data_IF_480766678343
#
_entry.id   IF_480766678343
#
_cell.length_a   1.000
_cell.length_b   1.000
_cell.length_c   1.000
_cell.angle_alpha   90.00
_cell.angle_beta   90.00
_cell.angle_gamma   90.00
#
_symmetry.space_group_name_H-M   'P 1'
#
loop_
_entity.id
_entity.type
_entity.pdbx_description
1 polymer ?
#
# COMPACT_ATOMS: atom_id res chain seq x y z
N UNK A 1 -34.88 -3.22 5.22
CA UNK A 1 -33.71 -2.44 6.07
C UNK A 1 -32.76 -3.00 5.93
N UNK A 2 -31.99 -1.97 5.01
CA UNK A 2 -30.39 -2.12 4.47
C UNK A 2 -29.26 -1.01 4.28
N UNK A 3 -28.68 -1.05 5.70
CA UNK A 3 -27.78 0.21 5.25
C UNK A 3 -26.56 0.42 3.93
N UNK A 4 -27.01 1.54 3.50
CA UNK A 4 -26.14 1.93 2.67
C UNK A 4 -25.13 2.57 3.04
N UNK A 5 -23.44 2.00 3.16
CA UNK A 5 -22.36 2.76 3.76
C UNK A 5 -21.89 4.00 2.78
N UNK A 6 -21.87 4.98 3.07
CA UNK A 6 -21.57 6.34 2.53
C UNK A 6 -19.44 5.63 1.71
N UNK A 7 -19.65 5.79 0.65
CA UNK A 7 -17.93 5.77 0.27
C UNK A 7 -17.39 7.62 0.81
N UNK A 8 -16.12 8.01 1.45
CA UNK A 8 -15.65 9.01 1.41
C UNK A 8 -14.49 9.49 -0.05
N UNK A 9 -15.67 10.37 -0.19
CA UNK A 9 -14.72 11.28 -1.83
C UNK A 9 -13.32 11.55 -1.34
N UNK A 10 -12.30 11.46 -1.39
CA UNK A 10 -11.40 12.61 -1.58
C UNK A 10 -11.12 13.33 -2.21
N UNK A 11 -11.73 14.40 -1.51
CA UNK A 11 -11.81 16.02 -2.23
C UNK A 11 -10.25 16.64 -2.19
N UNK A 12 -9.51 16.67 -3.31
CA UNK A 12 -8.85 17.93 -3.70
C UNK A 12 -9.23 19.38 -3.67
N UNK A 13 -9.09 20.25 -2.56
CA UNK A 13 -9.43 21.78 -2.32
C UNK A 13 -7.72 22.42 -3.05
N UNK A 14 -8.38 22.93 -3.95
CA UNK A 14 -7.76 24.17 -4.67
C UNK A 14 -7.31 25.31 -4.07
N UNK A 15 -6.08 26.15 -3.52
CA UNK A 15 -6.01 26.93 -2.62
C UNK A 15 -5.97 28.27 -3.57
N UNK A 16 -6.45 29.51 -3.16
CA UNK A 16 -6.29 30.28 -4.03
C UNK A 16 -5.60 31.40 -3.11
N UNK A 17 -4.78 32.15 -3.07
CA UNK A 17 -4.40 33.25 -2.43
C UNK A 17 -5.25 34.65 -2.51
N UNK A 18 -5.54 35.26 -1.38
CA UNK A 18 -4.72 36.15 -0.86
C UNK A 18 -5.64 37.21 0.22
N UNK A 19 -4.51 38.04 0.62
CA UNK A 19 -4.76 39.40 1.58
C UNK A 19 -5.20 39.35 2.91
N UNK A 20 -4.17 39.97 3.69
CA UNK A 20 -4.79 41.18 4.90
C UNK A 20 -5.55 41.12 6.01
N UNK A 21 -4.59 41.63 7.22
CA UNK A 21 -5.06 42.21 8.56
C UNK A 21 -4.52 41.85 9.63
N UNK A 22 -4.09 43.12 10.80
CA UNK A 22 -3.54 43.36 11.95
C UNK A 22 -4.40 43.67 12.54
N UNK A 23 -4.49 42.75 14.04
CA UNK A 23 -4.15 43.85 15.06
C UNK A 23 -4.72 42.55 16.39
N UNK A 24 -4.36 43.55 17.55
CA UNK A 24 -4.66 43.64 18.59
C UNK A 24 -5.34 42.44 20.09
N UNK A 25 -4.50 41.61 20.62
CA UNK A 25 -4.94 41.57 22.04
C UNK A 25 -4.41 42.07 23.12
N UNK A 26 -5.57 43.07 23.36
CA UNK A 26 -5.71 43.93 24.53
C UNK A 26 -5.08 43.66 25.70
N UNK A 27 -4.84 43.98 26.96
CA UNK A 27 -5.44 44.32 28.66
C UNK A 27 -5.79 43.28 29.31
N UNK A 28 -5.36 43.37 30.50
CA UNK A 28 -4.84 43.46 31.28
C UNK A 28 -4.81 42.80 32.57
N UNK A 29 -3.62 42.94 33.43
CA UNK A 29 -3.51 42.67 34.83
C UNK A 29 -4.76 42.22 35.58
N UNK A 30 -4.15 41.46 36.87
CA UNK A 30 -3.35 42.28 38.23
C UNK A 30 -3.21 40.80 39.10
N UNK A 31 -2.24 41.20 40.01
CA UNK A 31 -1.52 40.20 41.19
C UNK A 31 -2.48 40.76 42.76
N UNK A 32 -2.96 39.86 43.47
CA UNK A 32 -2.46 40.32 44.71
C UNK A 32 -2.06 38.80 45.65
N UNK A 33 -0.93 39.49 45.98
CA UNK A 33 -0.30 39.05 47.14
C UNK A 33 -1.04 39.76 48.71
N UNK A 34 -1.16 38.78 49.61
CA UNK A 34 -0.81 39.48 50.77
C UNK A 34 -0.11 38.16 51.89
N UNK A 35 0.96 38.18 52.75
CA UNK A 35 1.44 37.85 53.50
C UNK A 35 0.86 37.96 55.01
N UNK A 36 1.26 36.80 55.62
CA UNK A 36 1.42 37.49 56.88
C UNK A 36 1.79 36.53 58.10
N UNK A 37 3.04 35.96 58.02
CA UNK A 37 4.08 36.10 60.05
C UNK A 37 2.99 34.43 60.67
N UNK A 38 4.41 33.73 61.25
CA UNK A 38 4.09 32.99 62.47
C UNK A 38 4.77 33.73 63.70
N UNK A 39 5.26 33.13 64.27
CA UNK A 39 5.65 31.53 65.19
C UNK A 39 5.13 31.31 66.20
N UNK A 40 4.64 30.06 67.35
CA UNK A 40 5.00 30.04 68.45
C UNK A 40 5.08 28.18 68.65
N UNK A 41 5.94 27.55 69.51
CA UNK A 41 5.52 26.49 70.10
C UNK A 41 4.74 26.27 71.45
N UNK A 42 4.07 24.90 71.57
CA UNK A 42 4.24 24.34 72.83
C UNK A 42 2.58 23.06 73.12
N UNK A 43 3.23 22.03 73.11
CA UNK A 43 2.73 21.05 74.14
C UNK A 43 1.11 20.42 74.09
N UNK A 44 1.59 19.04 73.68
CA UNK A 44 1.15 17.84 74.27
C UNK A 44 -0.37 17.30 74.37
N UNK A 45 -0.35 15.90 73.85
CA UNK A 45 -0.87 14.72 74.26
C UNK A 45 -1.80 14.18 73.23
N UNK A 46 -2.11 13.17 72.95
CA UNK A 46 -3.00 12.03 72.59
C UNK A 46 -4.00 12.15 71.21
N UNK A 47 -4.42 11.28 70.31
CA UNK A 47 -4.24 9.85 70.54
C UNK A 47 -3.92 9.07 69.26
N UNK A 48 -3.33 8.11 68.94
CA UNK A 48 -3.94 6.77 68.06
C UNK A 48 -4.58 7.22 66.54
N UNK A 49 -3.64 6.71 65.73
CA UNK A 49 -4.19 6.49 64.09
C UNK A 49 -3.08 5.81 63.42
N UNK A 50 -2.61 4.34 63.17
CA UNK A 50 -2.06 3.41 62.74
C UNK A 50 -1.41 3.97 61.02
N UNK A 51 0.20 4.00 61.75
CA UNK A 51 0.88 3.63 60.41
C UNK A 51 1.66 2.64 60.52
N UNK A 52 1.03 1.18 59.67
CA UNK A 52 1.85 0.37 59.37
C UNK A 52 3.01 0.82 58.54
N UNK A 53 4.31 0.32 58.83
CA UNK A 53 6.20 0.72 59.00
C UNK A 53 5.86 0.79 57.75
N UNK A 54 6.41 2.18 56.88
CA UNK A 54 7.31 2.21 56.03
C UNK A 54 8.49 0.69 55.97
N UNK A 55 8.19 0.16 55.15
CA UNK A 55 9.18 -1.01 54.07
C UNK A 55 10.29 -0.69 53.28
N UNK A 56 11.60 -1.03 53.69
CA UNK A 56 12.60 -0.65 52.45
C UNK A 56 12.43 -1.31 51.23
N UNK A 57 11.94 -0.07 50.54
CA UNK A 57 11.87 -1.29 49.31
C UNK A 57 13.48 -1.37 48.54
N UNK A 58 13.47 -2.53 49.50
CA UNK A 58 14.72 -3.11 48.69
C UNK A 58 14.63 -3.39 47.61
N UNK A 59 15.00 -3.37 46.15
CA UNK A 59 14.59 -3.96 45.08
C UNK A 59 15.34 -5.25 45.30
N UNK A 60 14.60 -6.79 45.34
CA UNK A 60 15.24 -7.57 45.56
C UNK A 60 15.92 -8.74 44.34
N UNK A 61 16.64 -7.52 43.67
CA UNK A 61 17.64 -8.06 42.79
C UNK A 61 19.34 -7.22 43.08
N UNK A 62 19.52 -7.70 43.72
CA UNK A 62 21.14 -7.74 44.32
C UNK A 62 21.69 -8.62 43.08
N UNK A 63 21.89 -7.30 41.83
CA UNK A 63 22.55 -8.03 40.76
C UNK A 63 24.33 -8.32 40.98
N UNK A 64 24.01 -9.53 40.86
CA UNK A 64 25.86 -10.19 42.18
C UNK A 64 26.97 -9.36 40.80
N UNK A 65 27.60 -8.40 41.26
CA UNK A 65 29.21 -7.61 40.46
C UNK A 65 29.58 -8.55 39.62
N UNK A 66 30.15 -8.67 38.05
CA UNK A 66 30.12 -9.51 37.48
C UNK A 66 31.64 -9.76 37.40
N UNK A 67 32.46 -9.72 38.33
CA UNK A 67 33.26 -9.89 39.28
C UNK A 67 33.54 -11.41 39.99
N UNK A 68 32.20 -12.16 40.31
CA UNK A 68 32.11 -13.03 40.63
C UNK A 68 32.02 -14.48 40.23
N UNK A 69 32.10 -14.88 38.79
CA UNK A 69 31.91 -15.52 37.83
C UNK A 69 34.08 -16.26 37.86
N UNK A 70 34.07 -16.92 39.37
CA UNK A 70 35.51 -17.39 39.57
C UNK A 70 35.08 -18.81 38.51
N UNK A 71 35.51 -19.00 37.03
CA UNK A 71 36.05 -19.47 36.22
C UNK A 71 37.02 -20.11 36.71
N UNK A 72 38.08 -21.26 35.97
CA UNK A 72 38.67 -22.07 36.36
C UNK A 72 39.73 -20.69 36.01
N UNK A 73 40.93 -20.78 37.21
CA UNK A 73 42.15 -20.08 37.43
C UNK A 73 43.24 -20.74 36.46
N UNK A 74 43.64 -20.56 35.57
CA UNK A 74 44.91 -20.78 34.44
C UNK A 74 46.22 -20.79 35.50
N UNK A 75 46.60 -21.71 35.71
CA UNK A 75 47.73 -21.60 36.40
C UNK A 75 48.95 -21.80 35.99
N UNK A 76 49.43 -20.39 35.51
CA UNK A 76 51.10 -20.66 34.96
C UNK A 76 51.08 -18.94 34.93
N UNK A 77 52.09 -18.38 35.09
CA UNK A 77 52.58 -16.97 35.35
C UNK A 77 53.10 -15.67 34.23
N UNK A 78 53.26 -14.80 34.30
CA UNK A 78 53.82 -14.17 33.78
C UNK A 78 53.07 -12.82 33.87
N UNK A 79 53.43 -11.40 34.54
CA UNK A 79 53.04 -10.29 33.83
C UNK A 79 52.94 -9.71 33.03
N UNK A 80 52.61 -9.92 31.53
CA UNK A 80 53.01 -9.44 30.61
C UNK A 80 51.60 -9.41 29.74
N UNK A 81 51.23 -7.93 30.14
CA UNK A 81 49.20 -7.72 29.96
C UNK A 81 49.02 -8.56 28.37
N UNK A 82 48.08 -9.51 28.66
CA UNK A 82 47.92 -10.35 27.51
C UNK A 82 46.91 -9.63 26.64
N UNK A 83 46.92 -8.78 25.49
CA UNK A 83 45.94 -8.46 24.57
C UNK A 83 45.17 -9.10 23.89
N UNK A 84 43.96 -9.11 24.14
CA UNK A 84 42.58 -10.16 23.83
C UNK A 84 41.78 -8.84 23.09
N UNK A 85 42.03 -9.46 21.46
CA UNK A 85 41.21 -8.55 20.45
C UNK A 85 39.93 -8.40 20.70
N UNK A 86 38.88 -7.77 20.44
CA UNK A 86 37.30 -7.41 20.97
C UNK A 86 36.76 -8.00 20.26
N UNK A 87 35.42 -8.43 20.41
CA UNK A 87 34.68 -9.66 19.02
C UNK A 87 33.74 -8.35 18.72
N UNK A 88 33.31 -8.33 17.78
CA UNK A 88 31.90 -7.76 17.24
C UNK A 88 31.20 -8.04 17.08
N UNK A 89 30.27 -6.95 18.04
CA UNK A 89 29.27 -6.85 18.33
C UNK A 89 28.10 -6.69 17.53
N UNK A 90 27.04 -6.71 17.81
CA UNK A 90 25.49 -6.59 16.91
C UNK A 90 25.76 -6.15 15.78
N UNK A 91 25.47 -5.76 14.32
CA UNK A 91 25.44 -4.81 13.22
C UNK A 91 24.03 -3.93 13.70
N UNK A 92 23.97 -3.19 13.24
CA UNK A 92 22.51 -2.27 13.36
C UNK A 92 21.81 -2.80 12.02
N UNK A 93 22.38 -3.22 11.12
CA UNK A 93 21.11 -3.75 10.39
C UNK A 93 20.78 -4.80 10.56
N UNK A 94 21.37 -6.17 11.74
CA UNK A 94 20.88 -7.43 12.23
C UNK A 94 20.14 -6.73 13.43
N UNK A 95 20.31 -5.75 14.23
CA UNK A 95 18.66 -5.17 14.99
C UNK A 95 17.60 -5.06 14.02
N UNK A 96 17.95 -3.73 12.61
CA UNK A 96 16.51 -3.90 12.26
C UNK A 96 16.10 -4.92 11.80
N UNK A 97 16.45 -6.62 11.31
CA UNK A 97 15.67 -7.52 11.12
C UNK A 97 15.03 -8.26 11.89
N UNK A 98 15.99 -8.11 13.71
CA UNK A 98 15.04 -8.36 14.71
C UNK A 98 14.29 -8.23 15.26
N UNK A 99 14.20 -6.62 15.03
CA UNK A 99 12.88 -5.64 15.61
C UNK A 99 11.80 -5.82 14.39
N UNK A 100 11.60 -5.58 12.93
CA UNK A 100 10.63 -5.67 12.09
C UNK A 100 10.51 -7.04 12.14
N UNK A 101 9.28 -6.89 11.40
CA UNK A 101 8.91 -8.68 10.56
C UNK A 101 8.22 -8.05 8.95
N UNK A 102 8.20 -6.55 8.87
CA UNK A 102 7.94 -6.12 7.83
C UNK A 102 9.41 -5.51 6.48
N UNK A 103 8.36 -6.15 4.89
CA UNK A 103 9.55 -6.63 4.43
C UNK A 103 10.84 -5.63 3.60
N UNK A 104 10.28 -4.35 3.84
CA UNK A 104 11.15 -3.08 3.27
C UNK A 104 12.26 -3.05 4.40
N UNK A 105 12.02 -3.11 6.20
CA UNK A 105 13.14 -3.00 6.78
C UNK A 105 13.81 -3.97 6.90
N UNK A 106 13.62 -5.10 5.81
CA UNK A 106 14.64 -6.28 5.71
C UNK A 106 15.98 -6.34 4.50
N UNK A 107 14.66 -5.48 3.54
CA UNK A 107 15.79 -5.12 2.57
C UNK A 107 16.67 -3.60 2.57
N UNK A 108 16.00 -2.60 3.33
CA UNK A 108 17.04 -1.75 3.72
C UNK A 108 18.19 -2.38 5.00
N UNK A 109 17.85 -3.12 5.78
CA UNK A 109 19.38 -4.20 6.14
C UNK A 109 20.16 -4.85 5.32
N UNK A 110 19.54 -4.83 4.02
CA UNK A 110 20.71 -5.66 3.28
C UNK A 110 20.10 -7.26 3.12
N UNK A 111 19.15 -7.51 4.47
CA UNK A 111 19.01 -9.05 4.74
C UNK A 111 17.75 -9.25 3.19
N UNK A 112 18.35 -9.65 2.29
CA UNK A 112 17.35 -10.01 0.93
C UNK A 112 16.22 -11.25 1.15
N UNK A 113 17.03 -12.00 1.71
CA UNK A 113 16.78 -13.16 1.81
C UNK A 113 15.59 -13.73 2.84
N UNK A 114 15.95 -12.96 3.71
CA UNK A 114 14.61 -12.65 4.95
C UNK A 114 13.52 -11.99 4.66
N UNK A 115 13.54 -10.99 3.59
CA UNK A 115 12.30 -9.93 2.76
C UNK A 115 11.98 -10.92 1.94
N UNK A 116 12.67 -12.16 1.48
CA UNK A 116 11.97 -12.71 0.51
C UNK A 116 11.48 -13.30 1.20
N UNK A 117 11.79 -14.17 1.96
CA UNK A 117 10.91 -14.66 2.89
C UNK A 117 9.32 -14.56 3.59
N UNK A 118 9.80 -12.77 4.13
CA UNK A 118 8.08 -11.93 4.60
C UNK A 118 7.23 -11.85 3.09
N UNK A 119 8.26 -11.69 2.09
CA UNK A 119 7.22 -11.41 0.70
C UNK A 119 6.18 -12.45 0.61
N UNK A 120 7.12 -13.66 0.92
CA UNK A 120 6.63 -14.81 0.01
C UNK A 120 5.43 -15.91 0.79
N UNK A 121 5.52 -15.38 2.52
CA UNK A 121 4.50 -15.72 3.44
C UNK A 121 3.46 -14.77 3.23
N UNK A 122 3.44 -13.51 3.51
CA UNK A 122 2.80 -12.68 3.78
C UNK A 122 1.62 -12.00 2.12
N UNK A 123 2.61 -12.23 0.99
CA UNK A 123 2.00 -11.73 -0.40
C UNK A 123 2.15 -12.22 -1.23
N UNK A 124 3.06 -13.60 -1.30
CA UNK A 124 2.67 -15.29 -2.30
C UNK A 124 3.48 -14.24 -2.88
N UNK A 125 4.49 -13.61 -2.86
CA UNK A 125 5.81 -13.55 -4.28
C UNK A 125 6.15 -14.60 -4.71
N UNK A 126 6.62 -15.30 -5.63
CA UNK A 126 7.41 -16.37 -5.84
C UNK A 126 8.62 -16.03 -7.00
N UNK A 127 8.25 -15.13 -7.70
CA UNK A 127 9.09 -14.80 -8.80
C UNK A 127 9.89 -12.75 -8.59
N UNK A 128 10.83 -13.05 -8.14
CA UNK A 128 11.30 -11.85 -7.74
C UNK A 128 12.14 -11.28 -8.73
N UNK A 129 12.39 -11.98 -9.70
CA UNK A 129 13.16 -10.45 -10.98
C UNK A 129 12.40 -9.02 -10.98
N UNK A 130 10.94 -9.15 -11.04
CA UNK A 130 10.47 -7.62 -11.35
C UNK A 130 10.74 -6.67 -9.72
N UNK A 131 10.76 -7.23 -8.83
CA UNK A 131 11.08 -6.76 -7.75
C UNK A 131 12.67 -5.84 -7.85
N UNK A 132 13.75 -6.70 -8.78
CA UNK A 132 15.21 -6.32 -8.34
C UNK A 132 15.39 -4.63 -8.03
N UNK A 133 14.84 -3.65 -9.43
CA UNK A 133 14.72 -2.56 -9.33
C UNK A 133 14.73 -2.30 -7.79
N UNK A 134 13.33 -2.93 -7.46
CA UNK A 134 12.77 -2.05 -6.37
C UNK A 134 13.69 -2.09 -5.18
N UNK A 135 14.31 -3.10 -4.61
CA UNK A 135 15.15 -3.81 -3.78
C UNK A 135 16.28 -3.33 -3.45
N UNK A 136 17.05 -2.80 -4.76
CA UNK A 136 18.25 -2.19 -5.09
C UNK A 136 17.92 -0.69 -4.46
N UNK A 137 17.31 0.01 -5.11
CA UNK A 137 16.79 1.02 -4.89
C UNK A 137 17.05 1.38 -3.50
N UNK A 138 16.25 0.32 -3.14
CA UNK A 138 15.35 0.48 -1.16
C UNK A 138 16.72 0.36 -0.48
N UNK A 139 17.57 -0.77 -0.95
CA UNK A 139 18.97 -1.12 -0.20
C UNK A 139 19.55 0.12 -0.32
N UNK A 140 19.97 0.89 -1.29
CA UNK A 140 20.99 2.25 -1.34
C UNK A 140 20.49 3.06 -0.69
N UNK A 141 19.63 3.46 -0.31
CA UNK A 141 18.90 4.44 0.86
C UNK A 141 19.05 3.83 2.21
N UNK A 142 19.63 2.85 2.72
CA UNK A 142 19.27 2.65 3.87
C UNK A 142 20.13 2.77 4.97
N UNK A 143 21.19 3.27 4.16
CA UNK A 143 22.54 3.86 5.05
C UNK A 143 23.28 5.03 4.46
N UNK A 144 23.77 6.24 5.64
CA UNK A 144 24.97 6.90 5.07
C UNK A 144 26.00 6.59 5.05
N UNK A 145 26.65 7.63 4.70
CA UNK A 145 28.30 7.27 4.91
C UNK A 145 28.93 8.52 5.14
N UNK A 146 30.02 8.16 5.97
CA UNK A 146 31.11 9.82 6.25
C UNK A 146 32.33 9.16 6.81
N UNK A 147 33.61 9.82 6.51
CA UNK A 147 34.59 10.32 6.69
C UNK A 147 34.95 10.11 8.42
N UNK A 148 35.67 9.21 8.93
CA UNK A 148 36.31 9.75 10.09
C UNK A 148 37.45 10.11 10.28
N UNK A 149 38.83 9.02 9.98
CA UNK A 149 39.90 9.81 9.89
C UNK A 149 40.60 9.81 8.44
N UNK A 150 41.35 10.56 7.82
CA UNK A 150 41.58 10.49 6.64
C UNK A 150 42.34 9.26 6.09
N UNK A 151 42.42 8.75 4.88
CA UNK A 151 42.61 8.05 4.17
C UNK A 151 42.42 6.25 4.79
N UNK A 152 41.87 5.87 5.87
CA UNK A 152 40.70 5.62 6.39
C UNK A 152 39.45 5.04 5.20
N UNK A 153 38.77 3.56 5.90
CA UNK A 153 37.69 3.30 5.18
C UNK A 153 36.65 4.35 5.92
N UNK A 154 35.60 4.87 5.14
CA UNK A 154 34.45 5.48 5.57
C UNK A 154 33.59 4.41 6.63
N UNK A 155 32.62 5.47 7.33
CA UNK A 155 32.19 4.88 8.17
C UNK A 155 30.77 4.83 8.21
N UNK A 156 29.32 4.00 8.66
CA UNK A 156 28.65 4.14 7.60
C UNK A 156 27.78 4.79 8.86
N UNK A 157 26.91 5.56 8.48
CA UNK A 157 25.23 6.03 9.90
C UNK A 157 24.14 4.71 9.26
N UNK A 158 23.17 4.69 9.95
CA UNK A 158 21.94 4.20 9.96
C UNK A 158 21.29 4.55 10.43
N UNK A 159 20.42 5.48 10.20
CA UNK A 159 19.38 6.38 10.40
C UNK A 159 18.19 5.65 10.58
N UNK A 160 17.28 5.72 12.10
CA UNK A 160 16.42 5.12 12.44
C UNK A 160 15.52 6.26 12.43
N UNK A 161 13.98 5.64 12.10
CA UNK A 161 12.65 5.92 12.70
C UNK A 161 12.31 6.56 13.98
N UNK A 162 12.79 5.40 14.99
CA UNK A 162 12.64 5.65 16.56
C UNK A 162 13.91 6.27 16.92
N UNK A 163 14.48 7.17 16.54
CA UNK A 163 16.09 7.90 17.16
C UNK A 163 15.66 8.25 18.24
N UNK A 164 14.82 8.72 18.90
CA UNK A 164 14.45 9.25 19.90
C UNK A 164 14.87 8.33 21.13
N UNK A 165 14.40 6.96 20.92
CA UNK A 165 14.16 6.14 22.15
C UNK A 165 14.50 4.70 21.18
N UNK A 166 15.35 4.36 20.42
CA UNK A 166 15.82 3.32 20.11
C UNK A 166 17.22 2.93 20.97
N UNK A 167 17.65 3.22 21.14
CA UNK A 167 19.42 3.31 21.99
C UNK A 167 20.18 2.12 21.06
N UNK A 168 20.66 1.15 21.51
CA UNK A 168 21.82 -0.10 20.99
C UNK A 168 20.63 -0.69 20.68
N UNK A 169 19.53 -1.27 21.05
CA UNK A 169 18.93 -2.61 20.39
C UNK A 169 17.69 -2.89 19.81
N UNK A 170 16.90 -1.42 20.17
CA UNK A 170 15.31 -1.42 20.18
C UNK A 170 15.43 -0.42 18.33
N UNK A 171 16.40 -0.27 17.51
CA UNK A 171 16.16 0.55 16.60
C UNK A 171 15.42 -0.12 15.12
N UNK A 172 14.78 0.65 14.40
CA UNK A 172 14.33 0.10 13.35
C UNK A 172 14.01 1.32 11.92
N UNK A 173 14.71 1.13 10.93
CA UNK A 173 14.95 1.85 9.86
C UNK A 173 14.51 2.80 9.61
N UNK A 174 14.84 3.86 8.72
CA UNK A 174 14.29 5.18 8.48
C UNK A 174 13.27 4.91 6.93
N UNK A 175 11.80 5.50 7.52
CA UNK A 175 10.72 5.64 5.96
C UNK A 175 10.88 6.28 5.22
N UNK A 176 11.53 5.44 4.01
CA UNK A 176 11.91 6.12 2.45
C UNK A 176 10.51 6.44 1.88
N UNK A 177 9.75 5.22 2.18
CA UNK A 177 8.52 5.47 0.73
C UNK A 177 7.24 5.51 1.61
N UNK A 178 6.74 7.20 1.13
CA UNK A 178 5.34 7.18 1.68
C UNK A 178 4.20 6.83 1.30
N UNK A 179 2.55 6.31 1.50
CA UNK A 179 1.73 6.51 1.02
C UNK A 179 1.45 7.83 -0.52
N UNK A 180 2.01 8.79 0.26
CA UNK A 180 1.50 9.49 -0.44
C UNK A 180 2.41 10.52 -1.79
N UNK A 181 3.78 9.43 -1.78
CA UNK A 181 4.42 9.69 -2.76
C UNK A 181 3.85 8.78 -3.81
N UNK A 182 3.43 7.51 -3.28
CA UNK A 182 2.28 6.27 -4.50
C UNK A 182 1.30 7.10 -5.03
N UNK A 183 0.85 8.03 -4.10
CA UNK A 183 -0.51 8.48 -4.80
C UNK A 183 -0.29 10.05 -5.78
N UNK A 184 0.94 10.19 -5.80
CA UNK A 184 1.37 10.91 -6.38
C UNK A 184 1.43 10.19 -7.95
N UNK A 185 2.32 9.69 -7.86
CA UNK A 185 3.08 8.24 -8.84
C UNK A 185 1.55 8.11 -10.03
N UNK A 186 0.34 7.69 -9.07
CA UNK A 186 -0.87 7.33 -9.41
C UNK A 186 -1.36 8.60 -10.68
N UNK A 187 -1.13 9.46 -10.31
CA UNK A 187 -1.79 11.01 -10.92
C UNK A 187 -1.38 10.06 -12.17
N UNK A 188 0.37 10.38 -12.06
CA UNK A 188 0.89 10.54 -13.47
C UNK A 188 0.42 8.86 -14.56
N UNK A 189 0.06 7.96 -13.52
CA UNK A 189 -0.57 6.65 -14.60
C UNK A 189 -1.80 7.04 -14.96
N UNK A 190 -2.33 8.03 -14.74
CA UNK A 190 -3.86 8.17 -15.12
C UNK A 190 -3.73 9.00 -16.56
N UNK A 191 -2.73 10.44 -16.15
CA UNK A 191 -2.40 11.07 -17.18
C UNK A 191 -1.69 10.20 -18.73
N UNK A 192 -1.00 9.03 -18.56
CA UNK A 192 -0.53 8.09 -19.49
C UNK A 192 -1.73 7.23 -19.95
N UNK A 193 -2.83 6.97 -18.93
CA UNK A 193 -4.05 6.23 -19.25
C UNK A 193 -4.80 7.25 -20.57
N UNK A 194 -4.94 8.39 -20.52
CA UNK A 194 -5.77 9.05 -21.26
C UNK A 194 -4.73 9.52 -22.32
N UNK A 195 -3.54 10.04 -22.59
CA UNK A 195 -2.75 9.84 -23.64
C UNK A 195 -2.82 8.99 -24.17
N UNK A 196 -3.20 7.53 -23.94
CA UNK A 196 -3.25 6.05 -24.69
C UNK A 196 -2.19 5.56 -24.49
N UNK A 197 -1.25 5.99 -23.91
CA UNK A 197 0.46 4.84 -23.60
C UNK A 197 0.07 4.06 -22.74
N UNK A 198 -1.06 2.94 -22.92
CA UNK A 198 -1.34 2.03 -22.41
C UNK A 198 -0.01 0.69 -21.48
N UNK A 199 0.99 0.76 -22.50
CA UNK A 199 2.07 0.01 -22.06
C UNK A 199 2.68 0.31 -20.68
N UNK A 200 3.16 2.10 -21.03
CA UNK A 200 3.80 2.54 -20.05
C UNK A 200 2.79 2.80 -18.89
N UNK A 201 1.51 3.07 -18.87
CA UNK A 201 0.86 2.85 -18.05
C UNK A 201 0.51 1.80 -17.31
N UNK A 202 1.02 0.61 -17.52
CA UNK A 202 0.32 -0.66 -17.18
C UNK A 202 1.51 -0.80 -16.48
N UNK A 203 2.88 -0.46 -16.84
CA UNK A 203 4.31 -0.90 -16.14
C UNK A 203 4.30 -0.03 -14.96
N UNK A 204 3.64 1.68 -15.14
CA UNK A 204 3.71 2.59 -13.77
C UNK A 204 2.50 1.74 -12.84
N UNK A 205 1.18 1.26 -13.45
CA UNK A 205 0.32 0.87 -12.30
C UNK A 205 1.02 -0.55 -11.68
N UNK A 206 1.76 -1.24 -12.25
CA UNK A 206 2.47 -2.73 -11.97
C UNK A 206 3.38 -2.13 -10.76
N UNK A 207 4.22 -1.03 -11.13
CA UNK A 207 5.26 -0.48 -10.07
C UNK A 207 4.92 0.21 -8.63
N UNK A 208 3.74 1.00 -8.78
CA UNK A 208 3.18 0.86 -7.67
C UNK A 208 2.49 0.06 -6.81
N UNK A 209 1.59 -1.03 -7.50
CA UNK A 209 1.27 -2.33 -6.53
C UNK A 209 2.68 -3.12 -5.76
N UNK A 210 3.24 -2.78 -6.74
CA UNK A 210 4.66 -3.78 -6.12
C UNK A 210 5.27 -2.84 -5.10
N UNK A 211 5.22 -1.98 -4.86
CA UNK A 211 5.92 -0.72 -3.82
C UNK A 211 5.04 -0.55 -2.96
N UNK A 212 3.63 -0.98 -2.67
CA UNK A 212 2.88 -0.99 -1.75
C UNK A 212 3.40 -2.43 -0.66
N UNK A 213 3.58 -2.88 -1.01
CA UNK A 213 4.75 -4.10 0.13
C UNK A 213 5.57 -3.93 0.94
N UNK A 214 6.11 -2.44 0.67
CA UNK A 214 7.38 -1.88 0.61
C UNK A 214 7.52 -0.43 1.77
N UNK A 215 5.97 -0.50 1.78
CA UNK A 215 5.21 0.63 3.09
C UNK A 215 6.11 0.28 4.21
N UNK A 216 5.91 1.35 5.51
CA UNK A 216 5.62 1.50 6.94
C UNK A 216 4.62 2.65 6.67
N UNK A 217 3.51 2.24 7.65
CA UNK A 217 2.10 3.12 7.70
C UNK A 217 1.84 3.00 9.33
N UNK A 218 1.86 3.90 9.77
CA UNK A 218 1.39 4.71 11.22
C UNK A 218 -0.03 3.73 11.99
N UNK A 219 -1.18 3.68 11.02
CA UNK A 219 -2.26 3.90 11.25
C UNK A 219 -2.82 2.73 10.49
N UNK A 220 -4.47 2.62 11.07
CA UNK A 220 -5.42 1.84 10.49
C UNK A 220 -6.01 1.88 8.76
N UNK A 221 -6.25 3.67 9.28
CA UNK A 221 -6.66 4.10 7.74
C UNK A 221 -5.66 4.53 6.87
N UNK A 222 -4.74 4.36 7.15
CA UNK A 222 -3.53 4.22 5.86
C UNK A 222 -3.48 2.60 4.87
N UNK A 223 -3.70 1.61 5.78
CA UNK A 223 -3.89 0.29 5.26
C UNK A 223 -4.87 0.33 4.74
N UNK A 224 -5.59 0.51 5.22
CA UNK A 224 -7.29 0.87 3.96
C UNK A 224 -6.96 1.68 2.94
N UNK A 225 -6.53 2.55 3.34
CA UNK A 225 -5.87 3.43 1.57
C UNK A 225 -4.62 3.11 0.93
N UNK A 226 -3.73 2.02 1.65
CA UNK A 226 -2.87 1.03 0.99
C UNK A 226 -3.61 -0.18 -0.10
N UNK A 227 -4.45 -1.09 0.80
CA UNK A 227 -5.07 -1.93 0.18
C UNK A 227 -5.85 -1.04 -1.15
N UNK A 228 -6.98 0.00 -0.99
CA UNK A 228 -7.97 0.60 -1.93
C UNK A 228 -6.84 1.12 -3.33
N UNK A 229 -5.57 1.19 -2.75
CA UNK A 229 -4.70 1.68 -4.22
C UNK A 229 -4.32 0.73 -4.96
N UNK A 230 -4.05 -0.64 -4.18
CA UNK A 230 -3.90 -2.12 -4.82
C UNK A 230 -4.76 -2.40 -5.85
N UNK A 231 -6.16 -2.26 -5.35
CA UNK A 231 -7.68 -1.97 -6.03
C UNK A 231 -7.63 -1.45 -7.20
N UNK A 232 -7.35 -0.14 -7.08
CA UNK A 232 -7.37 0.32 -8.34
C UNK A 232 -6.27 0.29 -9.21
N UNK A 233 -4.91 -0.15 -8.61
CA UNK A 233 -3.91 -0.85 -9.74
C UNK A 233 -4.41 -2.08 -10.85
N UNK A 234 -4.61 -3.23 -9.98
CA UNK A 234 -5.29 -4.20 -10.17
C UNK A 234 -6.44 -3.95 -10.68
N UNK A 235 -7.50 -2.83 -11.11
CA UNK A 235 -8.80 -2.58 -11.99
C UNK A 235 -8.17 -2.03 -13.19
N UNK A 236 -7.34 -1.41 -13.08
CA UNK A 236 -6.85 -0.42 -14.30
C UNK A 236 -5.80 -1.58 -15.12
N UNK A 237 -5.09 -2.31 -14.47
CA UNK A 237 -4.08 -3.32 -15.26
C UNK A 237 -4.61 -4.50 -16.00
N UNK A 238 -5.97 -5.13 -15.35
CA UNK A 238 -6.66 -5.63 -15.80
C UNK A 238 -7.44 -5.27 -17.11
N UNK A 239 -8.32 -3.80 -16.88
CA UNK A 239 -8.85 -3.73 -18.10
C UNK A 239 -7.77 -3.36 -19.48
N UNK A 240 -7.26 -2.44 -18.80
CA UNK A 240 -5.87 -2.12 -19.83
C UNK A 240 -5.28 -3.49 -20.80
N UNK A 241 -4.84 -4.44 -20.12
CA UNK A 241 -4.24 -5.59 -20.53
C UNK A 241 -5.05 -6.27 -21.24
N UNK A 242 -6.51 -6.02 -21.01
CA UNK A 242 -7.88 -6.69 -21.81
C UNK A 242 -8.36 -5.96 -23.25
N UNK A 243 -8.29 -4.92 -22.86
CA UNK A 243 -8.10 -3.60 -24.24
C UNK A 243 -7.12 -3.62 -25.21
N UNK A 244 -5.77 -4.11 -24.53
CA UNK A 244 -4.39 -4.36 -25.72
C UNK A 244 -4.47 -5.63 -26.11
N UNK A 245 -5.36 -6.63 -25.92
CA UNK A 245 -5.37 -7.78 -26.08
C UNK A 245 -6.52 -7.53 -27.40
N UNK A 246 -7.61 -7.31 -27.12
CA UNK A 246 -8.80 -6.46 -27.75
C UNK A 246 -8.14 -5.77 -29.22
N UNK A 247 -7.80 -5.18 -29.07
CA UNK A 247 -6.70 -4.59 -30.24
C UNK A 247 -5.94 -4.77 -30.85
N UNK A 248 -5.17 -6.14 -30.65
CA UNK A 248 -4.46 -6.87 -31.28
C UNK A 248 -5.51 -8.35 -32.11
N UNK A 249 -6.31 -8.58 -31.52
CA UNK A 249 -7.13 -9.34 -32.34
C UNK A 249 -7.27 -9.71 -33.26
N UNK A 250 -7.39 -10.37 -34.89
CA UNK A 250 -8.18 -10.13 -36.09
C UNK A 250 -9.30 -9.59 -36.01
N UNK A 251 -10.17 -9.03 -37.11
CA UNK A 251 -11.65 -8.46 -36.96
C UNK A 251 -12.01 -9.37 -38.52
N UNK A 252 -11.35 -9.74 -38.98
CA UNK A 252 -11.88 -10.52 -39.98
C UNK A 252 -12.76 -11.76 -39.86
N UNK A 253 -12.94 -12.34 -39.74
CA UNK A 253 -13.78 -12.98 -38.93
C UNK A 253 -15.27 -12.85 -38.12
N UNK A 254 -16.73 -12.83 -38.33
CA UNK A 254 -17.58 -12.37 -37.53
C UNK A 254 -17.19 -12.76 -36.16
N UNK A 255 -17.06 -14.25 -35.70
CA UNK A 255 -16.41 -14.99 -34.48
C UNK A 255 -15.36 -14.09 -33.58
N UNK A 256 -14.68 -13.20 -34.09
CA UNK A 256 -13.33 -12.34 -33.36
C UNK A 256 -14.26 -11.27 -33.31
N UNK A 257 -15.18 -10.31 -34.32
CA UNK A 257 -16.14 -9.43 -34.11
C UNK A 257 -16.61 -9.36 -32.88
N UNK A 258 -17.34 -10.12 -32.47
CA UNK A 258 -18.10 -10.84 -31.03
C UNK A 258 -17.02 -10.79 -29.89
N UNK A 259 -16.20 -11.72 -30.15
CA UNK A 259 -14.82 -11.51 -29.33
C UNK A 259 -14.52 -10.42 -28.84
N UNK A 260 -14.18 -9.43 -29.73
CA UNK A 260 -13.69 -7.82 -29.39
C UNK A 260 -15.26 -7.11 -28.51
N UNK A 261 -16.19 -7.46 -29.33
CA UNK A 261 -17.16 -6.97 -28.58
C UNK A 261 -17.25 -7.33 -27.29
N UNK A 262 -17.56 -8.33 -27.18
CA UNK A 262 -17.02 -8.86 -25.63
C UNK A 262 -16.56 -8.10 -24.74
N UNK A 263 -15.04 -8.46 -25.04
CA UNK A 263 -14.66 -8.17 -24.28
C UNK A 263 -14.35 -6.17 -23.83
N UNK A 264 -14.64 -5.51 -24.81
CA UNK A 264 -15.05 -4.23 -24.67
C UNK A 264 -16.56 -4.25 -23.66
N UNK A 265 -17.50 -4.97 -23.60
CA UNK A 265 -18.75 -4.55 -22.74
C UNK A 265 -17.83 -5.56 -21.27
N UNK A 266 -16.68 -6.10 -20.99
CA UNK A 266 -16.27 -6.55 -19.65
C UNK A 266 -15.53 -5.61 -19.12
N UNK A 267 -14.88 -4.32 -20.30
CA UNK A 267 -14.16 -3.33 -19.81
C UNK A 267 -15.06 -2.13 -19.22
N UNK A 268 -16.25 -2.29 -19.76
CA UNK A 268 -16.82 -1.29 -18.97
C UNK A 268 -17.47 -1.60 -17.64
N UNK A 269 -16.69 -2.96 -17.07
CA UNK A 269 -16.98 -3.36 -15.83
C UNK A 269 -16.11 -2.74 -14.93
N UNK A 270 -14.87 -2.68 -15.82
CA UNK A 270 -13.71 -2.60 -14.84
C UNK A 270 -14.10 -0.59 -14.08
N UNK A 271 -13.40 -1.32 -12.28
CA UNK A 271 -14.01 0.12 -11.71
C UNK A 271 -12.63 1.58 -12.13
N UNK A 272 -13.09 2.10 -12.83
CA UNK A 272 -11.97 3.17 -13.15
C UNK A 272 -12.94 4.42 -12.88
N UNK A 273 -11.25 5.56 -13.06
CA UNK A 273 -12.44 6.76 -12.89
C UNK A 273 -12.73 7.32 -13.72
N UNK A 274 -13.86 8.13 -13.77
CA UNK A 274 -14.88 8.20 -14.64
C UNK A 274 -14.72 8.94 -16.33
N UNK A 275 -13.73 9.33 -16.24
CA UNK A 275 -13.10 10.20 -17.03
C UNK A 275 -12.22 9.23 -17.91
N UNK A 276 -11.94 8.19 -17.78
CA UNK A 276 -11.92 6.95 -18.11
C UNK A 276 -12.61 5.73 -18.68
N UNK A 277 -13.77 5.51 -17.71
CA UNK A 277 -15.22 4.72 -17.86
C UNK A 277 -15.95 5.55 -18.83
N UNK A 278 -16.03 6.64 -19.44
CA UNK A 278 -16.11 7.16 -20.47
C UNK A 278 -16.12 6.86 -21.88
N UNK A 279 -14.56 7.02 -21.68
CA UNK A 279 -13.61 6.04 -23.22
C UNK A 279 -13.68 5.20 -23.32
N UNK A 280 -14.22 3.97 -22.33
CA UNK A 280 -14.58 2.35 -22.11
C UNK A 280 -15.79 2.15 -22.72
N UNK A 281 -17.05 2.89 -22.12
CA UNK A 281 -18.41 3.20 -22.48
C UNK A 281 -18.32 3.24 -23.89
N UNK A 282 -17.92 4.37 -24.37
CA UNK A 282 -17.89 4.87 -25.95
C UNK A 282 -17.02 3.81 -26.63
N UNK A 283 -16.10 3.37 -26.44
CA UNK A 283 -15.59 2.13 -27.21
C UNK A 283 -16.62 0.99 -27.38
N UNK A 284 -17.10 0.37 -26.09
CA UNK A 284 -18.03 -0.42 -26.51
C UNK A 284 -19.46 0.12 -26.71
N UNK A 285 -20.35 1.04 -26.62
CA UNK A 285 -21.10 1.86 -27.65
C UNK A 285 -20.99 1.61 -29.46
N UNK A 286 -19.75 2.62 -29.69
CA UNK A 286 -19.46 2.02 -30.78
C UNK A 286 -19.47 0.47 -31.64
N UNK A 287 -18.79 -0.15 -31.05
CA UNK A 287 -18.89 -1.76 -31.54
C UNK A 287 -19.78 -2.30 -31.71
N UNK A 288 -20.86 -2.13 -30.23
CA UNK A 288 -22.11 -2.89 -30.33
C UNK A 288 -23.29 -2.20 -31.32
N UNK A 289 -23.04 -0.95 -31.97
CA UNK A 289 -23.55 0.00 -32.57
C UNK A 289 -23.23 -1.02 -34.24
N UNK A 290 -21.79 -1.06 -34.30
CA UNK A 290 -21.70 -1.39 -35.47
C UNK A 290 -22.19 -3.25 -36.10
N UNK A 291 -22.05 -4.20 -34.84
CA UNK A 291 -22.58 -5.55 -34.87
C UNK A 291 -24.10 -5.46 -34.92
N UNK A 292 -25.07 -4.11 -34.76
CA UNK A 292 -26.23 -4.03 -34.53
C UNK A 292 -26.91 -4.64 -33.13
N UNK A 293 -25.90 -4.64 -32.38
CA UNK A 293 -26.69 -5.03 -31.04
C UNK A 293 -27.37 -3.82 -30.72
N UNK A 294 -28.51 -3.03 -31.04
CA UNK A 294 -28.76 -2.18 -30.22
C UNK A 294 -29.49 -1.76 -29.13
N UNK A 295 -29.97 -3.29 -28.33
CA UNK A 295 -30.73 -2.85 -26.92
C UNK A 295 -29.27 -2.83 -25.65
N UNK A 296 -28.01 -3.31 -26.66
CA UNK A 296 -27.13 -3.34 -25.37
C UNK A 296 -26.08 -1.90 -25.56
N UNK A 297 -26.27 -1.77 -27.04
CA UNK A 297 -25.76 -0.54 -27.20
C UNK A 297 -26.55 0.76 -26.63
N UNK A 298 -28.00 0.83 -26.53
CA UNK A 298 -28.74 1.70 -25.71
C UNK A 298 -28.07 1.44 -24.01
N UNK A 299 -27.78 0.39 -23.36
CA UNK A 299 -27.75 0.49 -22.21
C UNK A 299 -26.22 0.99 -21.94
N UNK A 300 -25.22 0.97 -22.52
CA UNK A 300 -23.98 1.60 -22.80
C UNK A 300 -24.09 2.63 -23.17
N UNK A 301 -25.16 3.60 -23.97
CA UNK A 301 -25.05 5.29 -24.39
C UNK A 301 -25.64 5.87 -22.60
N UNK A 302 -26.60 5.15 -22.14
CA UNK A 302 -27.25 5.47 -20.88
C UNK A 302 -26.29 5.94 -20.10
N UNK A 303 -25.61 4.86 -19.99
CA UNK A 303 -24.71 5.07 -18.79
C UNK A 303 -23.29 5.78 -19.04
N UNK A 304 -23.22 5.92 -20.40
CA UNK A 304 -22.00 6.83 -20.65
C UNK A 304 -22.88 8.47 -20.15
N UNK A 305 -24.12 8.72 -20.52
CA UNK A 305 -24.62 9.89 -20.29
C UNK A 305 -24.53 10.25 -18.82
N UNK A 306 -25.01 9.65 -17.97
CA UNK A 306 -25.14 9.64 -16.84
C UNK A 306 -23.59 10.14 -16.11
N UNK A 307 -22.77 9.46 -16.57
CA UNK A 307 -21.39 9.72 -16.16
C UNK A 307 -20.63 11.52 -16.43
N UNK A 308 -21.63 11.84 -17.51
CA UNK A 308 -21.53 13.55 -17.58
C UNK A 308 -20.32 13.69 -18.27
N UNK A 309 -20.54 13.14 -19.54
CA UNK A 309 -19.23 13.15 -20.85
C UNK A 309 -19.23 14.86 -21.23
N UNK A 310 -18.11 15.45 -22.21
CA UNK A 310 -18.12 16.60 -22.52
C UNK A 310 -19.34 16.52 -23.84
N UNK A 311 -19.60 18.12 -23.75
CA UNK A 311 -20.95 18.07 -24.34
C UNK A 311 -21.15 17.53 -26.16
N UNK A 312 -20.12 17.32 -27.12
CA UNK A 312 -19.72 16.83 -28.12
C UNK A 312 -20.36 15.26 -28.22
N UNK A 313 -19.44 14.55 -27.17
CA UNK A 313 -19.56 13.24 -26.62
C UNK A 313 -21.03 12.93 -26.40
N UNK A 314 -22.25 13.75 -25.44
CA UNK A 314 -22.94 13.26 -25.00
C UNK A 314 -23.93 13.76 -26.43
N UNK A 315 -23.85 14.65 -27.49
CA UNK A 315 -24.78 15.12 -28.20
C UNK A 315 -24.02 13.93 -29.23
N UNK A 316 -23.19 13.24 -30.08
CA UNK A 316 -23.43 12.25 -30.27
C UNK A 316 -23.91 11.08 -29.85
N UNK A 317 -23.83 10.65 -28.30
CA UNK A 317 -23.73 9.51 -28.18
C UNK A 317 -25.70 9.32 -27.74
N UNK A 318 -26.79 10.66 -27.64
CA UNK A 318 -27.98 11.02 -27.28
C UNK A 318 -28.47 10.63 -29.13
N UNK A 319 -27.75 10.87 -30.04
CA UNK A 319 -28.18 11.11 -31.51
C UNK A 319 -28.43 9.04 -31.65
N UNK A 320 -26.64 8.51 -31.19
CA UNK A 320 -26.72 6.78 -31.35
C UNK A 320 -27.76 6.41 -30.42
N UNK A 321 -28.10 6.66 -29.20
CA UNK A 321 -29.49 6.27 -28.38
C UNK A 321 -30.40 6.59 -28.91
N UNK A 322 -30.78 7.39 -29.38
CA UNK A 322 -32.10 7.25 -30.66
C UNK A 322 -32.49 6.92 -31.64
N UNK A 323 -30.98 6.23 -32.31
CA UNK A 323 -31.08 5.05 -33.34
C UNK A 323 -31.21 4.07 -32.70
N UNK A 324 -30.89 3.86 -31.66
CA UNK A 324 -31.09 2.60 -31.06
C UNK A 324 -32.55 2.07 -30.69
N UNK A 325 -33.02 3.49 -30.32
CA UNK A 325 -34.58 3.07 -29.52
C UNK A 325 -35.44 2.59 -30.93
N UNK A 326 -34.94 3.67 -31.69
CA UNK A 326 -35.93 2.73 -32.74
C UNK A 326 -35.81 1.33 -33.59
N UNK A 327 -34.99 0.39 -33.21
CA UNK A 327 -35.00 -0.62 -33.45
C UNK A 327 -34.27 -1.32 -32.04
N UNK A 328 -34.56 -1.77 -30.71
CA UNK A 328 -33.95 -2.11 -29.66
C UNK A 328 -34.09 -3.71 -29.64
N UNK A 329 -33.76 -4.16 -30.51
CA UNK A 329 -33.44 -5.80 -30.78
C UNK A 329 -31.64 -5.78 -30.72
N UNK A 330 -31.27 -6.78 -30.28
CA UNK A 330 -30.01 -7.39 -30.48
C UNK A 330 -30.11 -8.46 -31.54
N UNK A 331 -29.22 -8.11 -32.67
CA UNK A 331 -28.84 -9.32 -33.85
C UNK A 331 -27.86 -10.87 -33.46
N UNK A 332 -27.43 -10.50 -31.95
CA UNK A 332 -26.27 -11.48 -32.00
C UNK A 332 -26.31 -11.62 -30.11
N UNK A 333 -26.11 -13.07 -30.04
CA UNK A 333 -26.22 -13.70 -29.02
C UNK A 333 -24.49 -13.33 -28.55
N UNK A 334 -24.38 -12.53 -27.43
CA UNK A 334 -23.47 -11.85 -26.71
C UNK A 334 -22.79 -13.06 -25.68
N UNK A 335 -21.74 -13.64 -25.10
CA UNK A 335 -21.31 -13.98 -23.70
C UNK A 335 -20.97 -12.79 -22.63
N UNK A 336 -22.14 -12.12 -22.62
CA UNK A 336 -22.07 -10.84 -21.52
C UNK A 336 -23.48 -10.51 -20.83
N UNK A 337 -23.71 -10.56 -19.94
CA UNK A 337 -24.96 -10.36 -18.76
C UNK A 337 -24.60 -9.06 -17.70
N UNK A 338 -25.31 -8.13 -17.98
CA UNK A 338 -25.00 -6.56 -17.98
C UNK A 338 -26.16 -6.38 -16.24
N UNK A 339 -26.69 -7.84 -15.76
CA UNK A 339 -27.63 -7.61 -14.43
C UNK A 339 -27.02 -8.53 -13.90
N UNK A 340 -26.02 -9.93 -13.88
CA UNK A 340 -25.50 -10.71 -13.54
C UNK A 340 -24.04 -10.39 -12.90
N UNK A 341 -23.61 -9.58 -11.87
CA UNK A 341 -22.19 -9.20 -10.88
C UNK A 341 -21.18 -10.43 -11.44
N UNK A 342 -20.01 -9.75 -12.32
CA UNK A 342 -18.67 -10.99 -12.46
C UNK A 342 -17.39 -10.21 -11.91
N UNK A 343 -16.48 -10.92 -11.89
CA UNK A 343 -15.20 -11.04 -11.90
C UNK A 343 -14.64 -11.35 -13.44
N UNK A 344 -13.34 -10.16 -13.62
CA UNK A 344 -13.14 -11.03 -14.90
C UNK A 344 -11.38 -11.97 -14.51
N UNK A 345 -11.57 -13.07 -15.71
CA UNK A 345 -9.95 -13.90 -15.99
C UNK A 345 -9.12 -12.75 -15.71
N UNK A 346 -8.06 -12.67 -15.23
CA UNK A 346 -7.01 -11.63 -15.89
C UNK A 346 -6.19 -12.67 -16.71
N UNK A 347 -6.44 -13.66 -16.76
CA UNK A 347 -5.42 -14.22 -18.16
C UNK A 347 -5.87 -14.35 -19.42
N UNK A 348 -7.46 -15.00 -19.58
CA UNK A 348 -8.28 -15.52 -20.62
C UNK A 348 -9.12 -14.64 -20.84
N UNK A 349 -9.49 -12.88 -20.07
CA UNK A 349 -10.42 -11.88 -19.99
C UNK A 349 -11.95 -12.58 -20.66
N UNK A 350 -12.38 -13.37 -19.97
CA UNK A 350 -13.67 -13.99 -19.60
C UNK A 350 -14.06 -13.79 -18.28
N UNK A 351 -15.82 -13.75 -18.21
CA UNK A 351 -16.35 -13.47 -16.77
C UNK A 351 -16.89 -14.42 -16.59
N UNK A 352 -15.95 -14.00 -15.16
CA UNK A 352 -16.67 -15.64 -14.11
C UNK A 352 -17.31 -14.84 -13.04
N UNK A 353 -19.23 -15.03 -13.38
CA UNK A 353 -20.14 -14.74 -12.74
C UNK A 353 -19.93 -15.41 -10.70
N UNK A 354 -20.90 -14.69 -10.76
CA UNK A 354 -20.85 -15.00 -9.05
C UNK A 354 -21.48 -16.32 -8.59
N UNK A 355 -21.29 -17.38 -7.76
CA UNK A 355 -21.37 -18.76 -7.45
C UNK A 355 -20.34 -19.61 -8.04
N UNK A 356 -19.28 -18.98 -9.46
CA UNK A 356 -18.41 -20.13 -10.36
C UNK A 356 -16.92 -19.96 -8.77
N UNK A 357 -16.59 -21.18 -9.62
CA UNK A 357 -15.37 -20.98 -8.69
C UNK A 357 -14.40 -20.56 -9.32
N UNK A 358 -13.64 -19.26 -8.40
CA UNK A 358 -12.93 -18.13 -8.45
C UNK A 358 -11.36 -18.29 -7.38
N UNK A 359 -10.83 -18.29 -8.30
CA UNK A 359 -9.39 -18.41 -7.59
C UNK A 359 -8.34 -17.17 -7.41
N UNK A 360 -8.33 -16.63 -6.37
CA UNK A 360 -7.38 -15.13 -6.56
C UNK A 360 -6.19 -14.93 -6.32
N UNK A 361 -5.65 -13.86 -6.43
CA UNK A 361 -4.04 -13.32 -6.68
C UNK A 361 -3.81 -12.66 -5.42
N UNK A 362 -3.09 -13.26 -3.76
CA UNK A 362 -3.04 -12.92 -2.33
C UNK A 362 -2.83 -11.52 -2.22
N UNK A 363 -2.08 -11.02 -3.35
CA UNK A 363 -1.46 -9.76 -3.10
C UNK A 363 -2.63 -8.79 -3.70
N UNK A 364 -3.50 -8.95 -5.08
CA UNK A 364 -3.76 -7.64 -5.80
C UNK A 364 -5.14 -7.99 -5.54
N UNK A 365 -5.59 -9.11 -5.51
CA UNK A 365 -6.97 -10.12 -5.59
C UNK A 365 -7.27 -9.85 -6.96
N UNK A 366 -6.21 -10.11 -8.00
CA UNK A 366 -6.83 -10.34 -9.02
C UNK A 366 -7.16 -11.60 -9.45
N UNK A 367 -8.61 -11.67 -10.19
CA UNK A 367 -9.67 -12.98 -10.46
C UNK A 367 -8.84 -13.81 -11.38
N UNK A 368 -9.06 -15.59 -10.81
CA UNK A 368 -8.40 -15.82 -12.34
C UNK A 368 -9.69 -17.27 -12.24
N UNK A 369 -9.60 -17.93 -13.39
CA UNK A 369 -10.52 -19.87 -13.48
C UNK A 369 -9.38 -20.52 -12.37
N UNK A 370 -9.73 -21.69 -12.02
CA UNK A 370 -9.08 -22.61 -11.33
C UNK A 370 -8.38 -23.29 -11.86
N UNK A 371 -8.44 -22.71 -13.13
CA UNK A 371 -7.06 -23.77 -14.23
C UNK A 371 -5.84 -22.99 -14.08
N UNK A 372 -5.64 -21.93 -13.68
CA UNK A 372 -4.28 -21.32 -13.20
C UNK A 372 -3.85 -20.66 -11.75
N UNK A 373 -4.23 -22.03 -11.47
CA UNK A 373 -4.09 -21.89 -9.77
C UNK A 373 -2.53 -22.55 -9.93
N UNK A 374 -1.34 -21.74 -9.01
CA UNK A 374 -0.42 -22.23 -9.12
C UNK A 374 0.24 -21.55 -9.97
N UNK A 375 0.08 -21.29 -10.96
CA UNK A 375 1.17 -20.35 -11.95
C UNK A 375 0.81 -18.63 -11.32
N UNK A 376 2.41 -18.13 -11.97
CA UNK A 376 2.33 -16.51 -11.99
C UNK A 376 1.23 -15.97 -12.42
N UNK A 377 0.62 -14.70 -11.52
CA UNK A 377 -0.38 -13.64 -12.08
C UNK A 377 0.13 -12.97 -12.65
N UNK A 378 -0.21 -13.16 -14.24
CA UNK A 378 -0.53 -12.05 -14.98
C UNK A 378 -0.55 -10.46 -14.74
N UNK A 379 -0.79 -9.94 -13.57
CA UNK A 379 -1.05 -8.78 -13.24
C UNK A 379 0.05 -8.49 -12.07
N UNK A 380 0.21 -8.87 -11.14
CA UNK A 380 1.60 -8.12 -10.62
C UNK A 380 2.74 -9.30 -11.12
N UNK A 381 3.19 -10.03 -11.87
CA UNK A 381 3.91 -10.65 -12.36
C UNK A 381 5.06 -11.44 -11.43
N UNK A 382 4.45 -11.65 -10.41
CA UNK A 382 5.41 -11.86 -9.21
C UNK A 382 4.78 -13.16 -7.99
N UNK A 383 3.42 -12.97 -8.07
CA UNK A 383 2.74 -13.95 -7.51
C UNK A 383 2.43 -14.87 -7.46
N UNK A 384 2.05 -16.27 -7.12
CA UNK A 384 1.30 -17.15 -7.54
C UNK A 384 0.10 -16.80 -6.93
N UNK A 385 -0.85 -18.03 -7.80
CA UNK A 385 -2.51 -17.41 -7.81
C UNK A 385 -2.90 -18.47 -6.80
N UNK A 386 -3.80 -18.13 -5.94
CA UNK A 386 -4.71 -19.35 -5.52
C UNK A 386 -3.62 -19.47 -4.09
N UNK A 387 -2.15 -18.89 -3.73
CA UNK A 387 -1.70 -19.51 -3.03
C UNK A 387 -2.13 -18.99 -1.47
N UNK A 388 -2.67 -19.42 -0.47
CA UNK A 388 -2.51 -18.89 1.10
C UNK A 388 -1.52 -18.57 1.28
N UNK A 389 -1.71 -16.98 2.13
CA UNK A 389 -0.73 -16.34 2.95
C UNK A 389 -1.54 -15.76 3.94
N UNK A 390 -0.16 -15.29 4.98
CA UNK A 390 -0.74 -14.50 6.25
C UNK A 390 -1.65 -13.02 5.75
N UNK A 391 -1.55 -12.14 4.08
CA UNK A 391 -2.08 -11.19 4.10
C UNK A 391 -0.76 -10.10 4.15
N UNK A 392 -1.14 -9.16 3.26
CA UNK A 392 -0.59 -7.76 3.55
C UNK A 392 0.01 -7.22 4.90
N UNK A 393 1.02 -6.73 5.23
CA UNK A 393 1.84 -6.53 6.66
C UNK A 393 2.72 -5.12 6.22
N UNK A 394 2.10 -4.03 6.64
CA UNK A 394 2.90 -2.53 5.67
C UNK A 394 2.92 -1.66 7.39
N UNK A 395 2.43 -2.39 8.08
CA UNK A 395 1.85 -1.60 9.41
C UNK A 395 2.66 -2.29 11.18
N UNK A 396 3.63 -2.06 11.85
CA UNK A 396 3.59 -2.37 13.19
C UNK A 396 2.08 -2.61 13.98
N UNK A 397 0.97 -2.28 13.83
CA UNK A 397 -0.05 -2.35 14.74
C UNK A 397 -0.64 -3.86 14.25
N UNK A 398 -0.46 -4.31 12.46
CA UNK A 398 -0.63 -5.86 12.43
C UNK A 398 -0.14 -7.09 13.52
N UNK A 399 1.07 -6.79 14.13
CA UNK A 399 1.25 -7.58 14.79
C UNK A 399 1.19 -7.39 16.59
N UNK A 400 0.22 -7.72 16.69
CA UNK A 400 -0.49 -7.71 18.00
C UNK A 400 -0.75 -8.65 18.56
#
# INVERSE_FOLDING_TARGET
MAARGQGGTLAATTESLDDGGVDGWGEDAELVLDDDYGPTEGGLDEEIGREEGGGWDVEEDLELPADLDIGPLPTGGGEEGFFVPPTKGTSQSQVWCNNSQLAVDHILAGSFETAMRLLHDQVGVVNLPPYKNLFMQTYARGRTSYVGLPSLPPLFGYPQRNWKDAGARNGVPIVGLKLSTLVQQLQIAYQLTTGGKFNEAIERFRNILLSVPLLVVDNKQEIAEAQQLIEICREYIVGLSMEMTRKELPKDTFEEQKRSCEMAAYFSHCNLQPVHMILTLRTALNLFFKIKNYRMAASFARRLLELGPKPDVAQQTRRILAACEKNPVDQHEIKYDQHNPFDICAATFVPIYRGKPVVKCPLSGACYLPEFKGEVCRVTKVTEIGKDCIGLRISPIQFR
#
